data_IF_277645232047
#
_entry.id   IF_277645232047
#
_cell.length_a   1.000
_cell.length_b   1.000
_cell.length_c   1.000
_cell.angle_alpha   90.00
_cell.angle_beta   90.00
_cell.angle_gamma   90.00
#
_symmetry.space_group_name_H-M   'P 1'
#
loop_
_entity.id
_entity.type
_entity.pdbx_description
1 polymer ?
#
# COMPACT_ATOMS: atom_id res chain seq x y z
N UNK A 1 -12.31 -11.84 26.56
CA UNK A 1 -13.32 -11.05 25.73
C UNK A 1 -12.51 -10.18 25.03
N UNK A 2 -11.96 -10.69 23.77
CA UNK A 2 -11.66 -9.37 22.75
C UNK A 2 -13.00 -8.87 22.33
N UNK A 3 -13.42 -7.54 22.96
CA UNK A 3 -14.55 -7.16 22.33
C UNK A 3 -14.43 -6.90 20.27
N UNK A 4 -15.43 -6.39 20.01
CA UNK A 4 -15.88 -6.45 18.38
C UNK A 4 -14.95 -5.75 17.71
N UNK A 5 -13.95 -6.21 17.28
CA UNK A 5 -12.91 -5.68 16.41
C UNK A 5 -12.60 -6.53 14.97
N UNK A 6 -12.08 -5.46 14.30
CA UNK A 6 -11.89 -6.08 12.75
C UNK A 6 -10.48 -5.88 12.67
N UNK A 7 -9.57 -6.90 12.52
CA UNK A 7 -7.95 -6.40 12.27
C UNK A 7 -7.92 -7.11 10.95
N UNK A 8 -7.12 -6.33 10.04
CA UNK A 8 -6.58 -7.64 8.93
C UNK A 8 -4.84 -7.03 8.82
N UNK A 9 -4.11 -8.17 8.96
CA UNK A 9 -2.85 -8.11 9.03
C UNK A 9 -2.31 -8.14 7.55
N UNK A 10 -1.42 -7.20 7.40
CA UNK A 10 -0.80 -7.16 6.61
C UNK A 10 0.85 -7.31 6.34
N UNK A 11 1.21 -7.95 5.50
CA UNK A 11 3.19 -8.53 5.58
C UNK A 11 4.00 -7.32 4.77
N UNK A 12 5.09 -7.20 4.65
CA UNK A 12 6.14 -6.30 4.37
C UNK A 12 5.62 -6.56 3.01
N UNK A 13 5.46 -5.87 1.99
CA UNK A 13 6.04 -5.51 0.38
C UNK A 13 6.87 -5.04 -0.12
N UNK A 14 7.71 -4.07 0.16
CA UNK A 14 8.71 -3.34 -0.45
C UNK A 14 9.67 -2.42 0.60
N UNK A 15 10.76 -1.80 0.33
CA UNK A 15 10.76 -0.49 0.22
C UNK A 15 10.91 0.35 -1.16
N UNK A 16 10.69 1.64 -1.32
CA UNK A 16 11.12 2.56 -1.66
C UNK A 16 11.00 4.20 -1.77
N UNK A 17 12.15 5.03 -2.28
CA UNK A 17 11.75 6.43 -2.07
C UNK A 17 10.83 7.02 -3.03
N UNK A 18 9.77 6.44 -2.90
CA UNK A 18 8.32 7.09 -3.49
C UNK A 18 7.62 7.69 -2.56
N UNK A 19 6.93 8.68 -3.19
CA UNK A 19 5.62 8.91 -2.13
C UNK A 19 4.39 9.79 -3.18
N UNK A 20 3.20 9.00 -3.46
CA UNK A 20 1.92 9.07 -4.35
C UNK A 20 1.45 9.82 -3.57
N UNK A 21 1.28 10.34 -2.46
CA UNK A 21 0.71 11.74 -2.17
C UNK A 21 1.26 13.13 -1.87
N UNK A 22 2.45 12.96 -1.19
CA UNK A 22 3.30 14.15 -1.26
C UNK A 22 3.81 14.25 -2.71
N UNK A 23 4.31 13.75 -3.76
CA UNK A 23 5.58 13.89 -4.64
C UNK A 23 4.43 12.92 -5.61
N UNK A 24 3.43 13.05 -6.53
CA UNK A 24 2.73 12.27 -6.79
C UNK A 24 3.36 12.65 -8.76
N UNK A 25 3.72 11.60 -8.94
CA UNK A 25 4.91 11.12 -10.22
C UNK A 25 6.22 11.70 -9.99
N UNK A 26 6.46 11.73 -9.04
CA UNK A 26 8.15 12.18 -8.83
C UNK A 26 8.47 10.95 -8.16
N UNK A 27 9.22 10.08 -8.90
CA UNK A 27 9.75 8.89 -8.46
C UNK A 27 10.93 9.12 -7.97
N UNK A 28 11.39 8.67 -6.73
CA UNK A 28 12.44 8.97 -5.99
C UNK A 28 12.70 10.54 -5.59
N UNK A 29 11.76 10.90 -5.12
CA UNK A 29 11.70 12.44 -4.22
C UNK A 29 11.26 12.42 -2.84
N UNK A 30 10.70 11.51 -1.91
CA UNK A 30 11.11 11.40 -1.06
C UNK A 30 12.12 10.60 0.11
N UNK A 31 11.73 10.42 1.17
CA UNK A 31 13.06 9.46 2.22
C UNK A 31 12.63 7.74 1.55
N UNK A 32 13.15 7.07 2.46
CA UNK A 32 12.70 5.74 2.07
C UNK A 32 11.96 5.31 2.47
N UNK A 33 10.37 5.15 1.97
CA UNK A 33 9.37 4.58 2.94
C UNK A 33 8.92 3.24 3.19
N UNK A 34 8.61 2.28 3.85
CA UNK A 34 8.35 0.60 3.96
C UNK A 34 7.30 0.77 3.65
N UNK A 35 6.83 -0.24 2.17
CA UNK A 35 5.52 -0.11 2.15
C UNK A 35 4.89 -1.81 2.51
N UNK A 36 3.96 -2.01 2.87
CA UNK A 36 3.01 -3.20 3.22
C UNK A 36 1.40 -2.69 2.91
N UNK A 37 0.83 -4.02 2.49
CA UNK A 37 -0.19 -4.36 1.62
C UNK A 37 -0.09 -4.48 0.29
N UNK A 38 -0.73 -3.84 -0.52
CA UNK A 38 -0.86 -3.45 -2.37
C UNK A 38 1.14 -3.46 -2.64
N UNK A 39 1.36 -4.31 -3.49
CA UNK A 39 2.81 -4.33 -3.65
C UNK A 39 2.74 -3.53 -4.80
N UNK A 40 2.47 -2.98 -5.52
CA UNK A 40 2.04 -2.36 -6.58
C UNK A 40 2.04 -0.55 -6.71
N UNK A 41 2.35 -0.11 -4.70
CA UNK A 41 2.48 1.08 -4.71
C UNK A 41 3.34 1.69 -4.97
N UNK A 42 3.44 2.69 -6.07
CA UNK A 42 4.71 3.94 -6.66
C UNK A 42 4.37 5.20 -6.43
N UNK A 43 5.20 6.03 -6.89
CA UNK A 43 4.90 7.44 -7.18
C UNK A 43 3.95 7.47 -7.88
N UNK A 44 4.00 6.43 -9.24
CA UNK A 44 2.44 6.83 -10.05
C UNK A 44 1.11 5.90 -9.61
N UNK A 45 1.17 5.96 -8.23
CA UNK A 45 -0.71 5.35 -7.74
C UNK A 45 -1.41 6.53 -7.63
N UNK A 46 -2.58 6.16 -8.20
CA UNK A 46 -3.69 6.79 -8.13
C UNK A 46 -4.70 6.01 -6.96
N UNK A 47 -5.95 6.80 -6.61
CA UNK A 47 -7.15 6.32 -5.86
C UNK A 47 -7.56 4.87 -6.43
N UNK A 48 -7.33 5.07 -7.91
CA UNK A 48 -8.36 4.31 -8.52
C UNK A 48 -7.16 2.88 -8.64
N UNK A 49 -5.80 3.39 -8.86
CA UNK A 49 -5.11 1.99 -8.98
C UNK A 49 -4.85 1.25 -8.07
N UNK A 50 -5.05 1.91 -6.68
CA UNK A 50 -4.92 1.26 -5.30
C UNK A 50 -6.13 0.73 -5.34
N UNK A 51 -7.38 0.65 -5.98
CA UNK A 51 -8.06 -0.05 -5.73
C UNK A 51 -8.52 -1.28 -6.62
N UNK A 52 -8.03 -1.17 -7.78
CA UNK A 52 -8.57 -1.81 -8.74
C UNK A 52 -7.47 -2.86 -9.40
N UNK A 53 -6.27 -2.53 -9.00
CA UNK A 53 -5.50 -2.95 -9.47
C UNK A 53 -3.91 -3.52 -8.25
N UNK A 54 -2.91 -4.35 -9.17
CA UNK A 54 -1.79 -4.91 -8.31
C UNK A 54 -2.69 -6.23 -7.14
N UNK A 55 -1.46 -6.56 -6.69
CA UNK A 55 -1.50 -8.21 -5.35
C UNK A 55 -1.43 -7.36 -3.92
N UNK A 56 -1.41 -7.93 -3.06
CA UNK A 56 -1.42 -7.53 -2.12
C UNK A 56 -0.94 -8.54 -0.93
N UNK A 57 -0.28 -8.04 -0.27
CA UNK A 57 0.07 -8.91 1.46
C UNK A 57 -0.86 -9.09 2.50
N UNK A 58 -1.81 -8.09 2.33
CA UNK A 58 -3.08 -8.21 3.56
C UNK A 58 -3.90 -9.74 3.41
N UNK A 59 -4.68 -9.95 4.73
CA UNK A 59 -5.26 -11.37 4.79
C UNK A 59 -6.33 -10.66 4.21
N UNK A 60 -6.94 -11.46 3.51
CA UNK A 60 -8.40 -11.62 2.09
C UNK A 60 -7.88 -10.87 0.79
N UNK A 61 -6.67 -11.25 0.46
CA UNK A 61 -5.47 -10.58 -0.73
C UNK A 61 -6.44 -9.92 -1.81
N UNK A 62 -6.87 -9.59 -2.76
CA UNK A 62 -7.62 -8.71 -3.65
C UNK A 62 -8.59 -7.52 -3.45
N UNK A 63 -9.06 -8.31 -2.46
CA UNK A 63 -10.21 -7.70 -1.48
C UNK A 63 -10.02 -6.59 -0.68
N UNK A 64 -8.46 -6.84 -0.18
CA UNK A 64 -8.21 -5.72 0.71
C UNK A 64 -6.78 -5.13 -0.18
N UNK A 65 -6.56 -4.35 -0.69
CA UNK A 65 -5.57 -3.35 -1.74
C UNK A 65 -5.25 -2.15 -0.89
N UNK A 66 -5.07 -2.34 -0.11
CA UNK A 66 -5.09 -0.75 1.17
C UNK A 66 -3.41 -0.83 1.29
N UNK A 67 -2.66 0.39 0.90
CA UNK A 67 -1.14 0.06 1.32
C UNK A 67 -0.46 0.83 1.41
N UNK A 68 0.60 0.94 2.44
CA UNK A 68 1.63 2.48 2.01
C UNK A 68 2.63 1.75 2.78
#
# INVERSE_FOLDING_TARGET
NAGGEFRIGCDYAKMAPDDPIVYPSVPGASHLHTFFGNVDVSAYSTNDSLRTSGNTTCAGGIANRSGY
#
